data_IF_535266000858
#
_entry.id   IF_535266000858
#
_cell.length_a   1.000
_cell.length_b   1.000
_cell.length_c   1.000
_cell.angle_alpha   90.00
_cell.angle_beta   90.00
_cell.angle_gamma   90.00
#
_symmetry.space_group_name_H-M   'P 1'
#
loop_
_entity.id
_entity.type
_entity.pdbx_description
1 polymer ?
#
# COMPACT_ATOMS: atom_id res chain seq x y z
N UNK A 1 19.24 7.12 10.08
CA UNK A 1 17.78 7.59 9.82
C UNK A 1 16.88 6.49 9.52
N UNK A 2 16.42 5.71 10.45
CA UNK A 2 15.37 4.53 10.20
C UNK A 2 14.15 5.06 9.83
N UNK A 3 14.27 5.08 8.20
CA UNK A 3 12.82 5.53 7.44
C UNK A 3 11.56 4.86 8.09
N UNK A 4 11.64 3.41 8.09
CA UNK A 4 10.78 2.47 8.01
C UNK A 4 10.91 1.70 9.82
N UNK A 5 10.04 1.41 9.88
CA UNK A 5 9.82 0.11 11.37
C UNK A 5 10.09 -0.99 10.84
N UNK A 6 11.33 -1.88 11.71
CA UNK A 6 11.88 -3.01 11.55
C UNK A 6 11.38 -3.76 12.17
N UNK A 7 10.81 -5.08 11.65
CA UNK A 7 10.26 -6.44 12.34
C UNK A 7 11.69 -7.00 13.32
N UNK A 8 11.52 -7.71 14.11
CA UNK A 8 12.65 -8.34 14.49
C UNK A 8 12.59 -9.55 13.86
N UNK A 9 13.36 -10.44 13.79
CA UNK A 9 13.83 -11.69 13.39
C UNK A 9 13.20 -12.87 13.69
N UNK A 10 12.75 -12.56 15.17
CA UNK A 10 12.33 -14.10 15.75
C UNK A 10 10.96 -14.48 15.61
N UNK A 11 10.53 -13.46 14.97
CA UNK A 11 8.52 -13.38 14.96
C UNK A 11 8.41 -14.99 14.50
N UNK A 12 7.41 -15.54 15.06
CA UNK A 12 6.44 -17.00 14.67
C UNK A 12 5.64 -15.84 13.43
N UNK A 13 5.22 -16.17 12.58
CA UNK A 13 4.37 -15.66 11.49
C UNK A 13 2.88 -15.21 12.99
N UNK A 14 2.68 -15.34 13.69
CA UNK A 14 1.67 -15.56 14.49
C UNK A 14 2.12 -14.09 15.39
N UNK A 15 3.03 -14.38 16.18
CA UNK A 15 3.92 -13.00 17.08
C UNK A 15 3.68 -11.85 15.67
N UNK A 16 4.19 -11.85 14.75
CA UNK A 16 4.17 -10.80 13.76
C UNK A 16 2.80 -10.33 13.55
N UNK A 17 2.13 -11.17 13.48
CA UNK A 17 0.48 -10.38 13.61
C UNK A 17 -0.27 -9.53 14.74
N UNK A 18 0.75 -10.11 16.04
CA UNK A 18 0.15 -9.48 16.90
C UNK A 18 0.97 -8.15 16.89
N UNK A 19 2.50 -8.02 16.90
CA UNK A 19 3.21 -6.88 17.19
C UNK A 19 2.85 -5.85 15.97
N UNK A 20 2.26 -6.72 14.67
CA UNK A 20 1.35 -5.34 13.81
C UNK A 20 0.24 -5.16 14.17
N UNK A 21 -0.76 -6.12 15.12
CA UNK A 21 -2.00 -4.96 15.58
C UNK A 21 -1.23 -4.13 16.50
N UNK A 22 -0.44 -4.58 17.56
CA UNK A 22 0.06 -3.04 18.51
C UNK A 22 0.66 -2.09 17.40
N UNK A 23 1.25 -1.86 16.25
CA UNK A 23 1.45 -0.71 15.55
C UNK A 23 0.76 -0.15 14.55
N UNK A 24 -0.43 -0.87 14.67
CA UNK A 24 -2.05 0.03 14.08
C UNK A 24 -2.69 0.76 15.02
N UNK A 25 -1.88 0.51 16.25
CA UNK A 25 -2.42 1.69 17.34
C UNK A 25 -1.32 2.84 17.52
N UNK A 26 0.26 3.07 16.74
CA UNK A 26 1.07 3.72 16.81
C UNK A 26 0.56 4.45 15.84
N UNK A 27 0.41 6.13 15.89
CA UNK A 27 0.55 7.30 15.05
C UNK A 27 1.17 6.74 13.78
N UNK A 28 0.08 6.69 12.43
CA UNK A 28 0.76 6.86 11.11
C UNK A 28 1.40 8.36 10.84
N UNK A 29 1.09 9.23 11.53
CA UNK A 29 1.93 10.69 11.00
C UNK A 29 3.57 10.67 10.93
N UNK A 30 4.03 9.25 11.73
CA UNK A 30 5.08 9.68 12.08
C UNK A 30 6.26 8.52 11.32
N UNK A 31 5.41 8.13 9.76
CA UNK A 31 5.54 7.05 8.85
C UNK A 31 5.92 7.26 7.90
N UNK A 32 6.76 7.21 6.98
CA UNK A 32 6.99 7.59 5.21
C UNK A 32 5.88 7.47 4.59
N UNK A 33 5.24 8.15 3.99
CA UNK A 33 3.93 8.45 3.31
C UNK A 33 4.55 7.35 1.98
N UNK A 34 5.85 7.45 1.60
CA UNK A 34 6.35 6.65 0.51
C UNK A 34 7.09 5.70 0.88
N UNK A 35 7.17 4.94 -0.08
CA UNK A 35 8.52 3.81 -1.16
C UNK A 35 9.27 4.44 -1.87
N UNK A 36 10.38 4.80 -1.79
CA UNK A 36 10.94 5.30 -3.08
C UNK A 36 12.04 3.63 -3.70
N UNK A 37 11.73 3.64 -4.59
CA UNK A 37 12.52 2.59 -5.53
C UNK A 37 13.27 3.19 -6.22
N UNK A 38 13.55 4.04 -6.78
CA UNK A 38 14.68 4.73 -6.93
C UNK A 38 14.13 5.96 -8.03
N UNK A 39 13.79 5.16 -9.02
CA UNK A 39 13.06 5.59 -10.45
C UNK A 39 11.26 5.56 -10.60
N UNK A 40 11.02 4.86 -9.16
CA UNK A 40 9.62 5.03 -8.88
C UNK A 40 8.98 5.02 -7.94
N UNK A 41 8.48 5.76 -7.43
CA UNK A 41 7.65 5.98 -6.07
C UNK A 41 6.21 5.46 -5.77
N UNK A 42 6.32 4.73 -4.66
CA UNK A 42 4.92 4.44 -4.21
C UNK A 42 4.65 4.66 -2.96
N UNK A 43 3.50 5.83 -3.24
CA UNK A 43 2.72 5.65 -2.21
C UNK A 43 1.68 5.37 -1.20
N UNK A 44 1.68 5.61 -0.07
CA UNK A 44 0.56 5.02 0.97
C UNK A 44 -0.67 5.44 0.54
N UNK A 45 -2.06 4.89 -0.07
CA UNK A 45 -3.31 5.05 0.01
C UNK A 45 -3.65 5.39 -1.30
N UNK A 46 -2.78 4.87 -2.45
CA UNK A 46 -2.63 4.81 -3.92
C UNK A 46 -2.27 3.34 -4.60
N UNK A 47 -3.50 3.67 -5.66
CA UNK A 47 -3.72 2.78 -6.28
C UNK A 47 -2.03 1.81 -6.45
N UNK A 48 -1.17 0.61 -6.60
CA UNK A 48 -0.67 0.01 -7.28
C UNK A 48 -0.37 -1.63 -7.68
N UNK A 49 -0.03 -1.93 -8.29
CA UNK A 49 0.30 -3.16 -9.46
C UNK A 49 1.42 -4.02 -9.19
N UNK A 50 0.91 -5.17 -8.45
CA UNK A 50 2.22 -6.42 -8.38
C UNK A 50 2.37 -6.99 -9.80
N UNK A 51 3.55 -7.50 -9.59
CA UNK A 51 4.55 -8.20 -11.16
C UNK A 51 3.34 -9.64 -11.64
N UNK A 52 2.69 -10.00 -10.70
CA UNK A 52 1.38 -10.78 -10.60
C UNK A 52 0.67 -10.36 -11.91
N UNK A 53 -0.17 -9.02 -11.44
CA UNK A 53 -1.31 -8.24 -12.36
C UNK A 53 -2.07 -8.10 -11.55
N UNK A 54 -2.11 -8.20 -9.91
CA UNK A 54 -2.59 -8.24 -8.87
C UNK A 54 -2.42 -6.92 -8.55
N UNK A 55 -3.80 -5.96 -8.46
CA UNK A 55 -4.26 -4.58 -7.94
C UNK A 55 -4.21 -4.47 -6.07
N UNK A 56 -3.34 -3.79 -5.36
CA UNK A 56 -3.40 -3.51 -4.28
C UNK A 56 -2.88 -1.92 -3.61
N UNK A 57 -3.34 -1.71 -2.72
CA UNK A 57 -3.14 0.08 -1.87
C UNK A 57 -2.59 0.08 -0.68
N UNK A 58 -0.98 0.33 -1.03
CA UNK A 58 -0.39 0.10 0.27
C UNK A 58 -0.61 1.12 1.30
N UNK A 59 -1.03 0.73 2.91
CA UNK A 59 -1.11 1.36 3.96
C UNK A 59 -0.19 2.13 4.90
N UNK A 60 0.82 1.11 4.43
CA UNK A 60 2.05 1.61 5.01
C UNK A 60 3.19 1.03 4.85
N UNK A 61 4.99 1.61 4.87
CA UNK A 61 5.69 0.54 4.84
C UNK A 61 6.55 0.27 6.11
N UNK A 62 7.23 -1.33 6.00
CA UNK A 62 7.69 -1.80 6.83
C UNK A 62 9.12 -2.44 6.61
N UNK A 63 10.03 -2.46 7.52
CA UNK A 63 11.56 -3.19 7.12
C UNK A 63 10.88 -4.78 7.75
N UNK A 64 11.84 -5.64 7.49
CA UNK A 64 11.62 -6.59 7.69
C UNK A 64 12.99 -7.30 6.96
N UNK A 65 13.87 -8.21 7.72
CA UNK A 65 15.32 -8.51 7.35
C UNK A 65 15.96 -7.96 6.52
N UNK A 66 16.30 -6.30 6.86
CA UNK A 66 16.83 -5.72 5.63
C UNK A 66 15.76 -5.18 4.73
N UNK A 67 14.81 -5.54 4.16
CA UNK A 67 14.29 -5.50 3.43
C UNK A 67 12.87 -4.51 3.18
N UNK A 68 12.64 -3.71 2.28
CA UNK A 68 11.11 -3.41 2.38
C UNK A 68 9.76 -3.74 2.29
N UNK A 69 9.08 -4.00 3.18
CA UNK A 69 7.79 -4.75 2.84
C UNK A 69 6.35 -3.50 2.56
N UNK A 70 5.47 -3.84 2.30
CA UNK A 70 4.19 -2.81 2.61
C UNK A 70 3.01 -4.13 3.20
N UNK A 71 2.33 -3.27 4.06
CA UNK A 71 1.03 -3.78 4.54
C UNK A 71 0.40 -3.19 3.66
N UNK A 72 -0.60 -3.81 3.29
CA UNK A 72 -1.35 -3.52 2.04
C UNK A 72 -3.20 -4.12 1.98
N UNK A 73 -3.94 -3.42 1.03
CA UNK A 73 -5.26 -3.81 0.92
C UNK A 73 -5.34 -4.81 -0.67
N UNK A 74 -5.80 -5.48 -0.44
CA UNK A 74 -5.74 -6.06 -2.15
C UNK A 74 -7.22 -5.55 -2.29
N UNK A 75 -7.19 -5.58 -3.56
CA UNK A 75 -8.28 -4.75 -4.75
C UNK A 75 -8.92 -5.91 -5.60
N UNK A 76 -10.23 -6.18 -5.29
CA UNK A 76 -10.63 -7.60 -5.86
C UNK A 76 -11.35 -6.32 -6.99
N UNK A 77 -11.41 -7.18 -8.43
CA UNK A 77 -12.73 -6.53 -9.45
C UNK A 77 -13.34 -8.09 -9.38
N UNK A 78 -14.68 -7.08 -9.22
CA UNK A 78 -16.04 -7.98 -10.08
C UNK A 78 -16.13 -8.52 -11.29
N UNK A 79 -17.21 -9.06 -11.47
CA UNK A 79 -17.80 -9.74 -12.63
C UNK A 79 -17.91 -8.85 -13.46
N UNK A 80 -18.47 -7.45 -12.88
CA UNK A 80 -19.09 -6.58 -13.96
C UNK A 80 -17.85 -5.23 -13.63
N UNK A 81 -16.52 -5.65 -13.61
CA UNK A 81 -15.28 -5.26 -13.77
C UNK A 81 -15.12 -3.61 -12.36
N UNK A 82 -15.80 -3.61 -11.81
CA UNK A 82 -15.61 -2.85 -10.66
C UNK A 82 -14.77 -3.59 -9.54
N UNK A 83 -13.83 -2.51 -9.45
CA UNK A 83 -12.38 -2.37 -8.05
C UNK A 83 -13.43 -2.37 -6.74
N UNK A 84 -13.29 -3.53 -5.88
CA UNK A 84 -13.65 -3.12 -4.47
C UNK A 84 -12.18 -3.58 -3.57
N UNK A 85 -12.17 -2.38 -2.38
CA UNK A 85 -11.23 -2.80 -1.69
C UNK A 85 -12.17 -3.33 -0.04
N UNK A 86 -11.63 -4.86 0.06
CA UNK A 86 -11.91 -5.36 1.18
C UNK A 86 -10.74 -4.65 2.68
N UNK A 87 -11.57 -3.49 3.31
CA UNK A 87 -10.69 -3.01 4.53
C UNK A 87 -10.40 -3.53 5.37
N UNK A 88 -11.07 -5.01 5.83
CA UNK A 88 -10.79 -5.52 6.89
C UNK A 88 -9.88 -6.58 7.50
N UNK A 89 -9.20 -6.68 6.13
CA UNK A 89 -8.01 -7.17 5.83
C UNK A 89 -6.66 -6.78 5.32
N UNK A 90 -5.50 -6.59 5.60
CA UNK A 90 -4.63 -6.23 4.63
C UNK A 90 -3.70 -7.57 4.96
N UNK A 91 -2.71 -7.69 3.70
CA UNK A 91 -1.60 -8.67 3.85
C UNK A 91 -0.29 -8.27 3.28
N UNK A 92 0.85 -8.53 3.70
CA UNK A 92 1.85 -8.35 3.78
C UNK A 92 2.92 -8.83 2.56
N UNK A 93 3.41 -7.68 1.71
CA UNK A 93 3.83 -7.83 0.38
C UNK A 93 5.35 -7.12 0.73
N UNK A 94 6.58 -7.87 -0.53
CA UNK A 94 8.15 -7.43 -0.37
C UNK A 94 7.58 -5.79 -1.23
N UNK A 95 8.48 -5.46 -0.87
CA UNK A 95 8.31 -3.62 -2.14
C UNK A 95 8.73 -4.60 -3.14
N UNK A 96 9.56 -5.57 -3.24
CA UNK A 96 10.03 -6.17 -4.53
C UNK A 96 9.39 -6.22 -5.70
N UNK A 97 8.02 -6.46 -5.01
CA UNK A 97 6.43 -7.16 -5.90
C UNK A 97 5.86 -6.10 -6.65
N UNK A 98 6.02 -4.75 -6.17
CA UNK A 98 5.54 -4.13 -7.11
C UNK A 98 5.98 -3.69 -8.49
N UNK A 99 5.43 -3.90 -9.57
CA UNK A 99 5.45 -3.59 -11.10
C UNK A 99 5.12 -2.00 -11.13
N UNK A 100 4.23 -1.52 -10.85
CA UNK A 100 3.77 -0.13 -11.26
C UNK A 100 2.72 0.70 -10.33
N UNK A 101 3.71 2.03 -9.74
CA UNK A 101 2.62 2.98 -9.23
C UNK A 101 1.26 3.94 -9.81
N UNK A 102 0.76 4.69 -9.19
CA UNK A 102 -0.38 5.23 -9.84
C UNK A 102 -0.31 5.81 -11.05
N UNK A 103 0.89 6.39 -11.06
CA UNK A 103 1.03 7.05 -12.20
C UNK A 103 1.69 6.65 -13.48
N UNK A 104 2.24 4.93 -13.65
CA UNK A 104 1.96 3.93 -14.49
C UNK A 104 0.83 3.43 -15.00
N UNK A 105 0.02 3.72 -13.51
CA UNK A 105 -1.40 2.92 -14.33
C UNK A 105 -2.44 4.36 -14.83
N UNK A 106 -1.92 5.42 -14.80
CA UNK A 106 -2.97 6.24 -14.99
C UNK A 106 -3.16 6.48 -16.81
N UNK A 107 -2.63 6.18 -17.42
CA UNK A 107 -2.20 5.93 -18.96
C UNK A 107 -2.78 4.34 -19.52
N UNK A 108 -3.46 3.13 -18.39
CA UNK A 108 -4.27 2.57 -18.65
C UNK A 108 -5.14 2.00 -18.14
N UNK A 109 -6.16 1.35 -18.68
CA UNK A 109 -7.24 0.61 -18.50
C UNK A 109 -7.37 0.25 -17.21
N UNK A 110 -7.76 1.06 -15.64
CA UNK A 110 -7.67 0.58 -14.70
C UNK A 110 -9.09 0.49 -14.55
N UNK A 111 -9.52 -0.50 -13.79
CA UNK A 111 -10.98 -1.00 -13.22
C UNK A 111 -11.60 0.16 -12.78
N UNK A 112 -13.00 -0.20 -13.19
CA UNK A 112 -13.84 1.19 -12.83
C UNK A 112 -14.32 1.00 -10.94
N UNK A 113 -13.46 2.18 -10.07
CA UNK A 113 -14.26 2.22 -8.49
C UNK A 113 -15.94 2.20 -8.89
N UNK A 114 -16.28 1.14 -8.03
CA UNK A 114 -17.65 1.44 -7.34
C UNK A 114 -17.47 2.35 -6.65
N UNK A 115 -18.73 3.45 -6.73
CA UNK A 115 -18.69 4.73 -6.51
C UNK A 115 -18.81 5.77 -5.31
N UNK A 116 -18.99 4.52 -4.22
CA UNK A 116 -17.94 4.76 -2.61
C UNK A 116 -16.47 4.80 -2.48
N UNK A 117 -15.83 4.11 -3.38
CA UNK A 117 -14.60 4.36 -3.10
C UNK A 117 -13.65 5.39 -3.93
N UNK A 118 -14.19 5.79 -4.76
CA UNK A 118 -13.78 7.27 -5.36
C UNK A 118 -13.44 8.20 -4.64
N UNK A 119 -14.14 8.36 -3.34
CA UNK A 119 -13.41 9.33 -2.63
C UNK A 119 -12.51 8.99 -1.63
N UNK A 120 -11.74 7.55 -1.41
CA UNK A 120 -11.05 7.18 -0.88
C UNK A 120 -9.33 7.31 -1.47
N UNK A 121 -9.39 7.60 -3.11
CA UNK A 121 -8.75 7.87 -3.94
C UNK A 121 -8.43 9.56 -3.99
N UNK A 122 -9.99 9.82 -4.33
CA UNK A 122 -9.40 11.54 -4.74
C UNK A 122 -9.55 12.62 -3.92
N UNK A 123 -9.03 12.05 -2.01
CA UNK A 123 -9.23 13.05 -1.29
C UNK A 123 -7.69 13.33 -0.83
N UNK A 124 -6.51 12.80 -1.47
CA UNK A 124 -5.16 13.29 -1.53
C UNK A 124 -4.45 14.37 -3.14
N UNK A 125 -5.30 13.88 -4.18
CA UNK A 125 -4.80 14.78 -4.86
C UNK A 125 -4.72 16.50 -4.90
N UNK A 126 -5.86 16.74 -3.69
CA UNK A 126 -5.91 17.95 -3.68
C UNK A 126 -4.89 18.93 -2.75
N UNK A 127 -4.30 18.00 -2.30
CA UNK A 127 -3.28 18.78 -0.87
C UNK A 127 -1.73 19.17 -1.42
N UNK A 128 -1.50 19.15 -2.51
CA UNK A 128 -0.01 18.93 -2.85
C UNK A 128 0.41 19.92 -4.15
N UNK A 129 0.26 20.85 -4.24
CA UNK A 129 0.86 21.97 -5.03
C UNK A 129 0.25 23.68 -4.39
N UNK A 130 1.25 23.85 -3.54
CA UNK A 130 1.39 24.96 -3.54
C UNK A 130 2.32 25.97 -4.86
N UNK A 131 1.56 27.14 -5.37
CA UNK A 131 2.15 27.64 -6.48
C UNK A 131 3.54 28.38 -6.01
#
# INVERSE_FOLDING_TARGET
MHVYPEIPDDGVVREIWHALKWWKTMDLDVLSPMYDAGTAHYYVNELACLKNGDFVVPVRWLMYRGKVHADVFVVSINETGHATIDDSKTIIIAAADLSENYFDLQDKPVPQWSGAQLCFLSANVAQSFPS
#
